data_IF_769817215991
#
_entry.id   IF_769817215991
#
_cell.length_a   1.000
_cell.length_b   1.000
_cell.length_c   1.000
_cell.angle_alpha   90.00
_cell.angle_beta   90.00
_cell.angle_gamma   90.00
#
_symmetry.space_group_name_H-M   'P 1'
#
loop_
_entity.id
_entity.type
_entity.pdbx_description
1 polymer ?
#
# COMPACT_ATOMS: atom_id res chain seq x y z
N UNK A 1 4.84 13.60 11.12
CA UNK A 1 4.52 12.07 10.45
C UNK A 1 5.01 12.49 8.97
N UNK A 2 6.26 12.24 9.21
CA UNK A 2 7.31 12.68 7.98
C UNK A 2 8.11 12.12 7.22
N UNK A 3 8.48 10.89 8.13
CA UNK A 3 8.72 9.60 7.31
C UNK A 3 8.22 7.74 7.27
N UNK A 4 8.21 7.45 6.56
CA UNK A 4 8.33 5.62 6.97
C UNK A 4 9.21 5.35 7.46
N UNK A 5 9.70 4.68 8.89
CA UNK A 5 10.57 4.05 9.38
C UNK A 5 11.26 2.91 8.70
N UNK A 6 10.22 2.57 8.07
CA UNK A 6 10.54 1.12 7.31
C UNK A 6 10.98 1.85 5.65
N UNK A 7 10.89 2.79 4.80
CA UNK A 7 11.06 3.04 3.84
C UNK A 7 12.92 3.41 4.02
N UNK A 8 13.45 4.02 5.10
CA UNK A 8 14.88 3.78 5.28
C UNK A 8 15.70 2.70 4.86
N UNK A 9 14.85 1.74 5.90
CA UNK A 9 15.67 0.51 5.93
C UNK A 9 15.71 -0.42 4.06
N UNK A 10 14.54 -0.74 3.47
CA UNK A 10 14.47 -0.59 2.77
C UNK A 10 14.83 0.06 1.22
N UNK A 11 14.94 1.40 1.53
CA UNK A 11 15.79 1.94 0.80
C UNK A 11 17.30 1.56 0.46
N UNK A 12 18.32 1.21 1.84
CA UNK A 12 19.63 0.84 1.88
C UNK A 12 19.56 -0.61 1.09
N UNK A 13 18.38 -1.16 1.77
CA UNK A 13 18.31 -2.67 1.15
C UNK A 13 18.38 -2.68 -0.25
N UNK A 14 17.77 -1.76 -0.82
CA UNK A 14 17.39 -1.66 -2.25
C UNK A 14 18.60 -0.93 -3.07
N UNK A 15 19.73 -0.20 -2.72
CA UNK A 15 20.49 0.33 -3.09
C UNK A 15 21.70 -1.16 -3.36
N UNK A 16 21.33 -1.77 -1.44
CA UNK A 16 22.90 -3.22 -1.99
C UNK A 16 21.98 -4.44 -2.63
N UNK A 17 20.80 -4.61 -3.08
CA UNK A 17 20.24 -5.72 -3.72
C UNK A 17 21.21 -5.15 -5.17
N UNK A 18 20.90 -4.24 -5.88
CA UNK A 18 21.24 -3.42 -6.80
C UNK A 18 22.95 -3.57 -7.25
N UNK A 19 23.49 -2.84 -6.21
CA UNK A 19 24.98 -3.00 -6.63
C UNK A 19 25.22 -4.57 -6.64
N UNK A 20 24.71 -5.40 -5.49
CA UNK A 20 24.89 -6.80 -5.78
C UNK A 20 24.53 -7.27 -7.41
N UNK A 21 23.34 -7.10 -7.67
CA UNK A 21 23.40 -7.86 -9.43
C UNK A 21 23.79 -7.09 -10.25
N UNK A 22 24.88 -6.28 -10.24
CA UNK A 22 25.77 -6.04 -10.86
C UNK A 22 24.88 -4.97 -12.15
N UNK A 23 23.69 -4.77 -12.27
CA UNK A 23 22.97 -3.78 -13.05
C UNK A 23 22.69 -2.35 -12.91
N UNK A 24 23.81 -1.41 -12.51
CA UNK A 24 23.90 0.03 -12.10
C UNK A 24 23.73 0.41 -13.63
N UNK A 25 23.18 0.04 -14.71
CA UNK A 25 22.78 0.15 -15.92
C UNK A 25 21.18 -0.09 -16.07
N UNK A 26 20.32 -0.43 -15.08
CA UNK A 26 19.40 -0.38 -15.19
C UNK A 26 18.25 0.82 -15.18
N UNK A 27 17.64 1.11 -16.53
CA UNK A 27 16.89 2.16 -16.64
C UNK A 27 15.80 2.35 -15.58
N UNK A 28 15.27 1.67 -15.16
CA UNK A 28 14.34 1.59 -14.12
C UNK A 28 14.76 2.17 -12.60
N UNK A 29 15.93 1.28 -12.24
CA UNK A 29 16.53 2.08 -11.44
C UNK A 29 16.68 3.55 -11.63
N UNK A 30 17.54 3.87 -12.21
CA UNK A 30 17.87 5.23 -12.71
C UNK A 30 16.43 6.26 -12.78
N UNK A 31 15.61 5.89 -13.12
CA UNK A 31 13.98 6.22 -13.27
C UNK A 31 13.94 6.47 -11.69
N UNK A 32 13.99 5.39 -10.67
CA UNK A 32 13.66 5.49 -9.86
C UNK A 32 13.92 6.20 -8.85
N UNK A 33 15.43 6.38 -8.85
CA UNK A 33 16.29 7.43 -8.47
C UNK A 33 15.85 9.02 -8.44
N UNK A 34 15.76 9.37 -9.93
CA UNK A 34 15.07 10.31 -10.42
C UNK A 34 13.92 11.30 -9.60
N UNK A 35 12.80 9.44 -9.82
CA UNK A 35 11.39 9.85 -9.34
C UNK A 35 11.94 10.07 -7.83
N UNK A 36 12.19 9.79 -6.89
CA UNK A 36 12.33 9.71 -5.46
C UNK A 36 13.09 11.14 -5.49
N UNK A 37 14.16 12.03 -5.88
CA UNK A 37 14.73 12.72 -5.93
C UNK A 37 13.63 14.04 -6.31
N UNK A 38 12.64 14.28 -7.25
CA UNK A 38 11.71 14.61 -7.60
C UNK A 38 10.88 14.85 -6.68
N UNK A 39 10.26 13.90 -6.08
CA UNK A 39 8.89 13.74 -5.15
C UNK A 39 9.88 14.12 -3.74
N UNK A 40 11.21 14.40 -3.36
CA UNK A 40 11.12 15.13 -2.45
C UNK A 40 11.75 16.81 -2.31
N UNK A 41 11.97 16.62 -3.70
CA UNK A 41 12.17 18.75 -3.99
C UNK A 41 11.16 19.29 -4.19
N UNK A 42 10.15 18.81 -5.15
CA UNK A 42 8.99 19.26 -5.85
C UNK A 42 7.49 19.90 -4.94
N UNK A 43 7.49 21.02 -4.85
CA UNK A 43 6.81 21.58 -4.46
C UNK A 43 5.51 21.07 -3.97
N UNK A 44 4.67 20.93 -5.24
CA UNK A 44 3.51 19.78 -5.33
C UNK A 44 3.44 18.81 -4.01
N UNK A 45 4.57 17.90 -3.99
CA UNK A 45 4.78 16.70 -2.79
C UNK A 45 5.13 17.01 -1.82
N UNK A 46 5.99 18.03 -1.53
CA UNK A 46 6.28 18.62 -0.29
C UNK A 46 5.03 19.01 0.44
N UNK A 47 4.08 19.63 -0.09
CA UNK A 47 3.38 20.53 0.31
C UNK A 47 2.22 19.43 0.64
N UNK A 48 1.83 18.23 0.08
CA UNK A 48 1.06 17.26 0.41
C UNK A 48 1.94 15.89 1.18
N UNK A 49 3.04 16.42 1.66
CA UNK A 49 3.81 15.62 1.99
C UNK A 49 3.59 13.58 1.63
N UNK A 50 3.84 14.16 0.14
CA UNK A 50 4.37 12.59 -0.68
C UNK A 50 5.21 12.19 -0.67
N UNK A 51 5.73 11.49 0.31
CA UNK A 51 7.26 10.61 0.37
C UNK A 51 7.26 9.38 -0.12
N UNK A 52 8.30 8.72 -1.17
CA UNK A 52 8.35 7.30 -1.42
C UNK A 52 7.89 6.73 0.36
N UNK A 53 7.32 5.75 -0.23
CA UNK A 53 7.16 4.68 1.50
C UNK A 53 8.25 3.43 1.07
N UNK A 54 7.56 2.49 1.73
CA UNK A 54 8.19 1.11 1.71
C UNK A 54 7.76 0.32 0.43
N UNK A 55 6.72 0.29 -0.22
CA UNK A 55 6.02 -0.18 -1.68
C UNK A 55 7.09 0.13 -2.96
N UNK A 56 7.12 1.49 -2.61
CA UNK A 56 8.17 2.29 -3.70
C UNK A 56 9.36 1.12 -4.03
N UNK A 57 10.19 1.35 -3.05
CA UNK A 57 11.68 0.60 -2.90
C UNK A 57 11.17 -1.27 -2.80
N UNK A 58 10.42 -1.63 -2.61
CA UNK A 58 9.70 -2.52 -2.58
C UNK A 58 9.76 -3.30 -4.11
N UNK A 59 8.96 -2.55 -5.43
CA UNK A 59 8.86 -2.56 -6.43
C UNK A 59 10.09 -2.83 -7.17
N UNK A 60 11.06 -1.78 -6.77
CA UNK A 60 12.31 -1.70 -7.42
C UNK A 60 13.36 -3.03 -6.97
N UNK A 61 12.71 -3.42 -5.85
CA UNK A 61 13.65 -4.53 -5.36
C UNK A 61 13.19 -6.11 -6.25
N UNK A 62 12.00 -5.84 -6.06
CA UNK A 62 10.85 -7.19 -6.87
C UNK A 62 11.47 -7.14 -8.49
N UNK A 63 10.67 -5.79 -8.86
CA UNK A 63 11.47 -5.92 -10.47
C UNK A 63 12.60 -6.13 -10.48
N UNK A 64 13.84 -5.84 -9.89
CA UNK A 64 15.37 -6.21 -9.90
C UNK A 64 15.61 -7.90 -9.84
N UNK A 65 15.14 -8.13 -9.14
CA UNK A 65 15.12 -9.76 -9.24
C UNK A 65 13.81 -10.36 -10.18
N UNK A 66 13.58 -9.90 -10.78
CA UNK A 66 12.39 -10.73 -11.91
C UNK A 66 11.40 -11.31 -11.56
N UNK A 67 10.84 -10.48 -10.18
CA UNK A 67 9.68 -10.67 -9.41
C UNK A 67 8.62 -10.14 -10.77
N UNK A 68 7.50 -10.44 -11.68
CA UNK A 68 6.21 -9.94 -12.21
C UNK A 68 5.74 -9.24 -11.25
N UNK A 69 5.75 -8.00 -12.11
CA UNK A 69 4.05 -6.86 -11.17
C UNK A 69 3.32 -7.60 -10.33
N UNK A 70 2.58 -8.43 -11.79
CA UNK A 70 1.70 -9.23 -10.53
C UNK A 70 1.51 -9.94 -9.66
N UNK A 71 2.56 -10.15 -9.36
CA UNK A 71 2.89 -10.65 -7.92
C UNK A 71 3.05 -9.94 -6.70
N UNK A 72 3.64 -8.36 -7.01
CA UNK A 72 3.44 -8.06 -5.71
C UNK A 72 2.79 -7.68 -4.78
N UNK A 73 1.84 -7.35 -4.78
CA UNK A 73 0.87 -8.08 -3.68
C UNK A 73 0.92 -9.14 -3.10
N UNK A 74 0.95 -10.37 -3.84
CA UNK A 74 1.16 -11.76 -3.44
C UNK A 74 2.63 -11.30 -2.65
N UNK A 75 3.45 -11.18 -2.63
CA UNK A 75 4.79 -11.04 -2.00
C UNK A 75 4.24 -10.17 -0.37
N UNK A 76 4.02 -9.10 -1.25
CA UNK A 76 2.97 -8.45 0.19
C UNK A 76 2.69 -9.19 1.22
N UNK A 77 1.18 -9.82 0.57
CA UNK A 77 0.26 -10.98 1.44
C UNK A 77 1.11 -11.90 2.27
N UNK A 78 1.84 -12.59 1.27
CA UNK A 78 2.81 -13.70 1.86
C UNK A 78 3.72 -12.92 3.99
N UNK A 79 4.10 -11.86 3.26
CA UNK A 79 4.46 -11.43 4.55
C UNK A 79 4.09 -10.84 5.86
N UNK A 80 2.55 -10.52 5.11
CA UNK A 80 1.44 -9.52 6.16
C UNK A 80 0.44 -11.04 6.73
N UNK A 81 0.50 -12.07 6.54
CA UNK A 81 -0.24 -13.18 6.76
C UNK A 81 0.38 -13.35 7.99
N UNK A 82 1.43 -13.66 8.37
CA UNK A 82 1.54 -14.25 10.08
C UNK A 82 0.96 -12.09 11.11
N UNK A 83 1.20 -11.34 10.36
CA UNK A 83 0.46 -10.04 11.11
C UNK A 83 -0.74 -10.30 11.48
N UNK A 84 -1.39 -10.49 10.39
CA UNK A 84 -3.46 -10.76 10.10
C UNK A 84 -3.71 -11.89 11.17
N UNK A 85 -2.81 -13.05 10.97
CA UNK A 85 -2.99 -14.19 11.84
C UNK A 85 -2.90 -13.73 13.50
N UNK A 86 -1.47 -13.26 13.87
CA UNK A 86 -1.65 -12.96 15.18
C UNK A 86 -2.22 -11.76 15.41
N UNK A 87 -3.09 -10.87 15.05
CA UNK A 87 -4.32 -9.51 15.19
C UNK A 87 -5.47 -10.57 15.54
N UNK A 88 -5.65 -11.82 14.62
CA UNK A 88 -6.96 -12.58 14.66
C UNK A 88 -6.84 -12.99 15.64
N UNK A 89 -5.70 -13.82 16.65
CA UNK A 89 -5.41 -15.25 17.51
C UNK A 89 -5.97 -13.98 18.57
N UNK A 90 -5.09 -12.49 18.55
CA UNK A 90 -5.77 -11.33 19.90
C UNK A 90 -6.89 -11.03 19.92
N UNK A 91 -7.00 -10.96 18.61
CA UNK A 91 -8.72 -10.61 19.00
C UNK A 91 -10.02 -11.45 19.09
N UNK A 92 -9.62 -12.74 19.05
CA UNK A 92 -10.71 -13.95 19.48
C UNK A 92 -10.29 -14.41 20.57
N UNK A 93 -9.19 -14.23 20.91
CA UNK A 93 -8.60 -14.82 22.41
C UNK A 93 -9.26 -13.46 23.72
N UNK A 94 -9.20 -12.92 22.84
CA UNK A 94 -10.04 -11.38 24.17
C UNK A 94 -11.25 -11.75 24.79
N UNK A 95 -11.54 -12.30 25.83
CA UNK A 95 -12.40 -12.30 27.03
C UNK A 95 -13.77 -11.30 26.50
N UNK A 96 -13.28 -10.13 26.16
CA UNK A 96 -13.87 -8.92 26.06
C UNK A 96 -14.53 -9.05 24.43
N UNK A 97 -14.17 -9.80 23.52
CA UNK A 97 -14.48 -9.65 22.34
C UNK A 97 -16.00 -9.49 22.10
N UNK A 98 -16.07 -8.33 21.13
CA UNK A 98 -17.63 -8.33 20.38
C UNK A 98 -17.25 -7.92 18.93
N UNK A 99 -18.19 -8.24 18.61
CA UNK A 99 -18.34 -8.25 16.96
C UNK A 99 -18.65 -7.25 15.94
N UNK A 100 -17.36 -6.57 15.16
CA UNK A 100 -17.28 -5.39 14.41
C UNK A 100 -19.03 -5.37 13.68
N UNK A 101 -19.54 -4.57 14.34
CA UNK A 101 -20.91 -4.23 13.68
C UNK A 101 -21.32 -2.59 13.92
N UNK A 102 -20.50 -2.00 12.10
CA UNK A 102 -20.67 -0.65 12.37
C UNK A 102 -22.14 -0.03 12.21
N UNK A 103 -22.44 0.99 12.35
CA UNK A 103 -23.73 2.11 11.99
C UNK A 103 -22.92 2.74 10.69
N UNK A 104 -24.60 2.94 10.02
CA UNK A 104 -24.48 3.79 8.73
C UNK A 104 -25.08 5.25 9.14
N UNK A 105 -25.37 6.22 8.84
CA UNK A 105 -25.81 7.39 7.98
C UNK A 105 -26.56 7.24 7.06
N UNK A 106 -27.64 7.23 7.36
CA UNK A 106 -28.67 6.97 6.50
C UNK A 106 -28.86 8.64 5.44
N UNK A 107 -28.61 8.78 4.25
CA UNK A 107 -28.64 10.06 4.00
C UNK A 107 -29.74 9.78 2.53
N UNK A 108 -30.22 8.54 2.48
CA UNK A 108 -31.57 8.40 1.04
C UNK A 108 -32.68 8.97 1.60
N UNK A 109 -33.62 8.62 0.51
CA UNK A 109 -34.98 9.06 0.83
C UNK A 109 -35.48 8.42 2.18
N UNK A 110 -36.95 8.90 2.73
CA UNK A 110 -37.46 8.07 3.33
C UNK A 110 -38.42 6.89 2.40
N UNK A 111 -38.86 6.24 3.25
CA UNK A 111 -39.69 4.98 2.70
C UNK A 111 -40.80 5.78 1.86
N UNK A 112 -40.50 4.97 0.49
CA UNK A 112 -41.25 5.56 -0.33
C UNK A 112 -42.28 4.37 -0.77
N UNK A 113 -43.46 4.34 -1.47
CA UNK A 113 -44.03 3.34 -2.03
C UNK A 113 -43.43 2.37 -3.50
N UNK A 114 -43.29 1.00 -3.88
CA UNK A 114 -43.10 1.08 -4.73
C UNK A 114 -44.05 1.16 -6.13
N UNK A 115 -43.37 1.70 -7.05
CA UNK A 115 -44.17 1.83 -8.05
C UNK A 115 -43.90 0.84 -9.58
N UNK A 116 -44.72 0.02 -10.26
CA UNK A 116 -44.26 -0.74 -11.24
C UNK A 116 -43.76 -0.18 -12.22
N UNK A 117 -42.93 -0.85 -12.89
CA UNK A 117 -41.87 -0.14 -14.07
C UNK A 117 -42.91 0.07 -15.14
N UNK A 118 -44.15 -0.29 -15.46
CA UNK A 118 -45.17 0.39 -16.17
C UNK A 118 -45.69 1.76 -15.91
N UNK A 119 -45.45 2.11 -14.75
CA UNK A 119 -46.54 3.27 -14.27
C UNK A 119 -45.19 4.49 -13.88
N UNK A 120 -44.25 4.15 -14.30
CA UNK A 120 -43.26 4.85 -14.05
C UNK A 120 -42.96 5.78 -14.94
N UNK A 121 -42.63 6.98 -15.27
CA UNK A 121 -42.88 8.20 -16.09
C UNK A 121 -41.29 7.88 -17.37
#
# INVERSE_FOLDING_TARGET
>A
KNFDPRAKIIREMCHRVLTALGRTDNPLFELALRLEEIALKDEYFVSRKLYPNVDFYSGVIYSAIGIPRSMFTVMFAIARTVGWVAHWLEMISDPAMRIGRPRQLYTGPPRREYVEVSKRR
#
